data_IF_698237373091
#
_entry.id   IF_698237373091
#
_cell.length_a   1.000
_cell.length_b   1.000
_cell.length_c   1.000
_cell.angle_alpha   90.00
_cell.angle_beta   90.00
_cell.angle_gamma   90.00
#
_symmetry.space_group_name_H-M   'P 1'
#
loop_
_entity.id
_entity.type
_entity.pdbx_description
1 polymer ?
#
# COMPACT_ATOMS: atom_id res chain seq x y z
N UNK A 1 12.69 -8.19 -7.55
CA UNK A 1 14.30 -7.60 -7.99
C UNK A 1 15.14 -8.88 -7.40
N UNK A 2 16.20 -9.04 -8.24
CA UNK A 2 17.19 -9.47 -8.27
C UNK A 2 17.90 -9.09 -6.90
N UNK A 3 18.79 -9.79 -6.18
CA UNK A 3 20.01 -8.99 -5.17
C UNK A 3 20.90 -8.80 -5.74
N UNK A 4 22.08 -8.54 -5.54
CA UNK A 4 23.35 -7.71 -6.36
C UNK A 4 24.30 -9.35 -6.41
N UNK A 5 23.54 -10.79 -6.22
CA UNK A 5 24.01 -12.07 -6.50
C UNK A 5 22.77 -12.70 -7.12
N UNK A 6 22.23 -12.39 -7.65
CA UNK A 6 21.48 -12.96 -8.78
C UNK A 6 19.75 -13.64 -8.22
N UNK A 7 19.89 -13.95 -6.63
CA UNK A 7 18.85 -13.99 -6.61
C UNK A 7 17.57 -13.56 -6.73
N UNK A 8 16.34 -14.29 -6.53
CA UNK A 8 14.94 -13.62 -6.51
C UNK A 8 14.94 -13.28 -5.18
N UNK A 9 14.87 -12.23 -4.66
CA UNK A 9 14.22 -11.04 -3.49
C UNK A 9 13.09 -11.88 -3.45
N UNK A 10 12.70 -12.18 -2.05
CA UNK A 10 11.29 -13.19 -2.15
C UNK A 10 10.41 -11.68 -1.44
N UNK A 11 9.75 -11.44 -2.02
CA UNK A 11 8.52 -10.16 -1.09
C UNK A 11 7.47 -11.22 -0.53
N UNK A 12 7.33 -9.88 0.89
CA UNK A 12 6.20 -10.47 1.34
C UNK A 12 5.40 -9.23 1.78
N UNK A 13 4.10 -9.46 2.02
CA UNK A 13 3.06 -8.14 2.47
C UNK A 13 3.96 -7.93 4.01
N UNK A 14 3.55 -6.69 3.64
CA UNK A 14 3.88 -5.88 4.66
C UNK A 14 2.97 -4.36 5.19
N UNK A 15 2.17 -4.27 6.42
CA UNK A 15 1.54 -3.00 6.56
C UNK A 15 2.67 -1.91 6.75
N UNK A 16 2.20 -1.17 6.71
CA UNK A 16 2.95 -0.06 6.71
C UNK A 16 1.53 1.05 7.16
N UNK A 17 2.16 2.51 8.31
CA UNK A 17 1.57 3.42 8.22
C UNK A 17 1.86 4.69 7.16
N UNK A 18 0.74 5.50 6.54
CA UNK A 18 0.92 6.10 5.68
C UNK A 18 0.50 7.20 6.01
N UNK A 19 0.91 8.96 5.97
CA UNK A 19 0.54 10.04 6.16
C UNK A 19 0.03 10.17 4.93
N UNK A 20 -1.09 10.33 4.10
CA UNK A 20 -2.29 10.69 2.89
C UNK A 20 -2.97 11.94 3.38
N UNK A 21 -3.18 12.63 1.65
CA UNK A 21 -4.37 13.82 1.45
C UNK A 21 -5.73 12.93 1.52
N UNK A 22 -6.58 13.23 2.08
CA UNK A 22 -7.96 13.12 1.81
C UNK A 22 -8.39 13.68 1.02
N UNK A 23 -8.82 13.56 0.03
CA UNK A 23 -9.10 14.65 -1.61
C UNK A 23 -10.61 15.21 -1.03
N UNK A 24 -10.65 16.25 -1.49
CA UNK A 24 -12.57 16.66 -2.02
C UNK A 24 -13.17 15.32 -2.86
N UNK A 25 -12.64 14.83 -3.64
CA UNK A 25 -13.20 14.15 -4.57
C UNK A 25 -13.19 12.05 -3.77
N UNK A 26 -13.04 12.37 -2.42
CA UNK A 26 -12.70 11.10 -1.67
C UNK A 26 -11.53 10.11 -2.09
N UNK A 27 -10.54 10.56 -2.70
CA UNK A 27 -9.44 9.97 -2.87
C UNK A 27 -8.29 10.17 -1.60
N UNK A 28 -7.67 9.20 -2.23
CA UNK A 28 -6.44 8.57 -0.72
C UNK A 28 -4.77 9.25 -1.52
N UNK A 29 -4.74 10.03 -1.22
CA UNK A 29 -3.24 10.80 -1.95
C UNK A 29 -1.84 10.11 -1.15
N UNK A 30 -1.47 9.42 -1.31
CA UNK A 30 -0.23 8.92 -0.35
C UNK A 30 0.70 10.35 -0.12
N UNK A 31 1.35 10.40 0.84
CA UNK A 31 2.38 11.48 1.04
C UNK A 31 3.84 10.88 1.84
N UNK A 32 3.74 10.17 2.43
CA UNK A 32 4.78 9.41 3.53
C UNK A 32 4.61 8.15 3.95
N UNK A 33 5.31 7.07 3.73
CA UNK A 33 5.68 5.86 4.08
C UNK A 33 6.09 5.66 5.50
N UNK A 34 5.70 5.10 6.44
CA UNK A 34 6.20 4.91 8.15
C UNK A 34 6.48 3.59 8.05
N UNK A 35 7.66 3.06 8.05
CA UNK A 35 7.76 1.85 8.58
C UNK A 35 7.94 1.66 9.91
N UNK A 36 7.16 0.46 10.63
CA UNK A 36 7.28 -0.04 11.92
C UNK A 36 8.40 0.25 12.91
N UNK A 37 9.32 0.18 12.49
CA UNK A 37 10.94 0.95 12.95
C UNK A 37 11.07 2.35 13.29
N UNK A 38 9.99 2.77 12.88
CA UNK A 38 10.06 4.60 12.72
C UNK A 38 10.73 5.23 11.04
N UNK A 39 11.30 4.16 10.51
CA UNK A 39 12.04 5.45 9.51
C UNK A 39 10.42 5.53 8.25
N UNK A 40 10.96 6.86 8.16
CA UNK A 40 9.98 7.62 7.18
C UNK A 40 10.35 7.89 5.69
N UNK A 41 9.21 7.25 4.70
CA UNK A 41 9.55 7.43 3.45
C UNK A 41 9.11 8.55 2.56
N UNK A 42 9.37 9.38 2.49
CA UNK A 42 8.54 10.88 1.66
C UNK A 42 8.02 10.13 0.31
N UNK A 43 7.06 10.19 -0.50
CA UNK A 43 6.76 9.86 -1.66
C UNK A 43 6.98 11.21 -2.16
N UNK A 44 7.60 11.42 -3.23
CA UNK A 44 8.16 12.62 -4.18
C UNK A 44 6.95 12.65 -5.38
N UNK A 45 6.59 11.62 -5.79
CA UNK A 45 5.56 11.50 -6.97
C UNK A 45 4.50 10.59 -6.66
N UNK A 46 3.10 10.59 -6.80
CA UNK A 46 2.11 9.50 -7.44
C UNK A 46 2.20 9.64 -9.15
N UNK A 47 2.60 8.32 -9.28
CA UNK A 47 2.50 8.01 -10.74
C UNK A 47 1.30 7.86 -11.59
N UNK A 48 0.74 6.82 -10.78
CA UNK A 48 -0.61 6.19 -11.32
C UNK A 48 -1.45 6.02 -9.77
N UNK A 49 -2.69 5.61 -9.81
CA UNK A 49 -3.43 5.49 -8.80
C UNK A 49 -4.71 4.78 -9.41
N UNK A 50 -4.40 3.28 -8.78
CA UNK A 50 -5.28 2.23 -9.49
C UNK A 50 -6.99 2.67 -8.69
N UNK A 51 -7.83 2.01 -9.23
CA UNK A 51 -9.04 1.78 -8.18
C UNK A 51 -9.40 0.91 -7.84
N UNK A 52 -10.23 0.54 -6.40
CA UNK A 52 -10.25 -1.25 -5.69
C UNK A 52 -10.99 -1.76 -7.16
N UNK A 53 -10.13 -2.65 -6.91
CA UNK A 53 -10.65 -4.15 -7.83
C UNK A 53 -11.61 -5.42 -7.18
N UNK A 54 -12.16 -6.19 -7.80
CA UNK A 54 -13.25 -7.24 -7.32
C UNK A 54 -12.74 -7.42 -6.16
N UNK A 55 -13.59 -7.62 -5.24
CA UNK A 55 -13.56 -8.16 -3.79
C UNK A 55 -13.26 -9.71 -4.23
N UNK A 56 -12.16 -10.45 -3.44
CA UNK A 56 -11.96 -11.67 -3.40
C UNK A 56 -12.12 -12.36 -1.66
N UNK A 57 -12.49 -12.87 -0.97
CA UNK A 57 -13.11 -13.21 0.45
C UNK A 57 -13.44 -11.93 1.43
N UNK A 58 -14.11 -11.36 0.60
CA UNK A 58 -14.17 -10.09 1.51
C UNK A 58 -13.25 -8.72 1.16
N UNK A 59 -12.37 -9.41 0.32
CA UNK A 59 -11.24 -8.47 0.01
C UNK A 59 -10.73 -7.50 -0.69
N UNK A 60 -10.92 -6.46 -1.18
CA UNK A 60 -10.53 -5.37 -2.52
C UNK A 60 -9.45 -4.31 -1.93
N UNK A 61 -8.40 -4.85 -3.11
CA UNK A 61 -7.19 -3.52 -3.11
C UNK A 61 -7.22 -2.68 -4.18
N UNK A 62 -6.92 -1.85 -3.90
CA UNK A 62 -6.30 -0.81 -5.13
C UNK A 62 -5.00 -0.39 -5.02
N UNK A 63 -4.10 -0.20 -6.24
CA UNK A 63 -2.53 -0.12 -6.27
C UNK A 63 -2.11 1.49 -6.54
N UNK A 64 -1.41 2.04 -5.87
CA UNK A 64 -0.73 3.15 -6.08
C UNK A 64 0.61 2.58 -6.98
N UNK A 65 1.03 3.65 -7.97
CA UNK A 65 2.70 3.66 -8.44
C UNK A 65 3.19 4.79 -8.06
N UNK A 66 4.39 4.66 -7.05
CA UNK A 66 4.95 5.91 -6.32
C UNK A 66 6.27 5.90 -6.29
N UNK A 67 6.89 6.89 -6.29
CA UNK A 67 8.48 7.22 -6.61
C UNK A 67 8.27 7.69 -5.54
N UNK A 68 9.76 7.27 -4.26
CA UNK A 68 10.05 7.56 -3.30
C UNK A 68 11.66 7.98 -3.90
N UNK A 69 12.04 9.33 -3.84
CA UNK A 69 13.54 9.52 -3.70
C UNK A 69 13.32 9.58 -5.63
N UNK A 70 14.15 8.07 -5.85
CA UNK A 70 14.52 7.57 -7.10
C UNK A 70 14.38 6.04 -8.00
N UNK A 71 13.31 6.02 -6.50
CA UNK A 71 12.75 4.38 -6.71
C UNK A 71 11.28 4.89 -7.13
N UNK A 72 11.03 3.94 -8.29
CA UNK A 72 9.79 3.12 -8.14
C UNK A 72 9.34 2.24 -7.55
N UNK A 73 8.04 2.39 -7.06
CA UNK A 73 7.52 0.86 -6.33
C UNK A 73 5.97 1.11 -6.36
N UNK A 74 5.76 0.01 -5.85
CA UNK A 74 3.65 -0.41 -5.44
C UNK A 74 3.55 0.20 -4.42
N UNK A 75 2.64 1.09 -3.57
CA UNK A 75 1.62 0.95 -2.59
C UNK A 75 0.08 0.28 -2.88
N UNK A 76 -0.20 -0.60 -1.76
CA UNK A 76 -1.17 -0.91 -1.74
C UNK A 76 -2.34 -0.51 -0.89
N UNK A 77 -3.51 -0.12 -0.97
CA UNK A 77 -4.67 -0.16 -0.65
C UNK A 77 -5.73 -0.91 -0.01
N UNK A 78 -5.88 -1.79 0.87
CA UNK A 78 -6.47 -2.98 0.71
C UNK A 78 -7.99 -2.62 2.16
N UNK A 79 -8.77 -2.99 1.45
CA UNK A 79 -9.87 -2.54 2.13
C UNK A 79 -10.75 -3.94 2.30
N UNK A 80 -11.09 -4.22 3.54
CA UNK A 80 -11.87 -5.51 4.17
C UNK A 80 -13.62 -4.71 3.84
N UNK A 81 -14.54 -5.51 3.05
CA UNK A 81 -15.57 -5.50 3.37
C UNK A 81 -16.36 -5.55 4.31
N UNK A 82 -17.39 -5.33 4.82
CA UNK A 82 -18.14 -5.20 6.35
C UNK A 82 -18.66 -6.83 6.09
N UNK A 83 -18.48 -7.50 7.02
CA UNK A 83 -18.99 -9.34 7.39
C UNK A 83 -19.78 -8.54 8.29
N UNK A 84 -21.07 -8.44 8.20
CA UNK A 84 -22.24 -8.88 8.96
C UNK A 84 -21.74 -9.97 10.09
N UNK A 85 -21.65 -10.85 9.78
CA UNK A 85 -21.63 -12.11 9.97
C UNK A 85 -20.13 -12.18 11.55
N UNK A 86 -19.30 -11.20 11.06
CA UNK A 86 -18.16 -11.55 11.98
C UNK A 86 -17.75 -10.56 13.12
N UNK A 87 -19.26 -9.38 12.96
CA UNK A 87 -19.22 -8.20 13.70
C UNK A 87 -17.88 -7.20 13.62
N UNK A 88 -17.51 -7.71 12.50
CA UNK A 88 -15.92 -6.55 12.76
C UNK A 88 -16.17 -5.02 11.76
N UNK A 89 -15.89 -4.34 12.19
CA UNK A 89 -15.84 -3.16 11.56
C UNK A 89 -15.41 -2.97 9.93
N UNK A 90 -15.26 -2.31 8.95
CA UNK A 90 -14.70 -2.51 7.65
C UNK A 90 -13.09 -1.78 8.47
N UNK A 91 -11.85 -2.47 7.74
CA UNK A 91 -10.71 -2.30 7.82
C UNK A 91 -9.94 -1.93 6.36
N UNK A 92 -9.57 -0.43 6.74
CA UNK A 92 -8.58 -0.26 5.41
C UNK A 92 -6.86 0.02 6.05
N UNK A 93 -6.15 -0.58 5.19
CA UNK A 93 -4.49 -0.66 5.50
C UNK A 93 -3.81 -0.56 4.11
N UNK A 94 -2.99 -0.06 4.35
CA UNK A 94 -1.63 0.37 3.49
C UNK A 94 -0.38 -0.56 3.57
N UNK A 95 -0.30 -1.49 2.28
CA UNK A 95 1.04 -2.38 2.61
C UNK A 95 1.62 -2.18 1.25
N UNK A 96 2.79 -3.08 1.77
CA UNK A 96 4.22 -3.10 0.41
C UNK A 96 4.50 -4.46 0.61
N UNK A 97 4.97 -4.41 -1.29
CA UNK A 97 6.45 -5.50 -1.05
C UNK A 97 7.17 -5.21 -0.58
N UNK A 98 7.49 -5.73 0.90
CA UNK A 98 8.93 -5.70 1.39
C UNK A 98 9.85 -7.10 1.13
N UNK A 99 10.69 -6.70 0.94
CA UNK A 99 12.18 -7.42 0.06
C UNK A 99 12.85 -7.43 1.12
N UNK A 100 13.26 -9.14 1.69
CA UNK A 100 14.18 -9.10 2.44
C UNK A 100 15.51 -9.86 1.89
#
# INVERSE_FOLDING_TARGET
MKDGEGRRRRAHKRYVDVFMRLTDEGRFDPLIVMWPDGRAFPITEVLDRGSFGPAYRGVSTARYRVRVGSHVTNLFLERHVFDATLGKPPVVRWWVEAYG
#
